data_IF_815299819226
#
_entry.id   IF_815299819226
#
_cell.length_a   1.000
_cell.length_b   1.000
_cell.length_c   1.000
_cell.angle_alpha   90.00
_cell.angle_beta   90.00
_cell.angle_gamma   90.00
#
_symmetry.space_group_name_H-M   'P 1'
#
loop_
_entity.id
_entity.type
_entity.pdbx_description
1 polymer ?
#
# COMPACT_ATOMS: atom_id res chain seq x y z
N UNK A 1 34.49 -9.33 87.10
CA UNK A 1 33.46 -10.24 87.12
C UNK A 1 32.87 -10.29 86.20
N UNK A 2 33.27 -9.98 84.79
CA UNK A 2 34.18 -11.13 83.81
C UNK A 2 32.78 -12.03 83.45
N UNK A 3 33.05 -12.47 82.37
CA UNK A 3 33.01 -13.40 81.26
C UNK A 3 31.40 -14.29 81.23
N UNK A 4 30.66 -14.37 80.53
CA UNK A 4 31.07 -15.35 79.41
C UNK A 4 29.82 -15.42 78.46
N UNK A 5 30.14 -15.06 77.14
CA UNK A 5 29.20 -15.60 76.20
C UNK A 5 29.33 -16.75 75.33
N UNK A 6 29.42 -17.83 75.70
CA UNK A 6 29.57 -19.46 74.74
C UNK A 6 28.79 -19.36 73.43
N UNK A 7 29.24 -19.30 72.54
CA UNK A 7 29.40 -20.76 71.79
C UNK A 7 27.83 -20.71 70.32
N UNK A 8 29.03 -19.99 69.41
CA UNK A 8 27.90 -20.27 68.17
C UNK A 8 28.37 -21.44 67.53
N UNK A 9 27.19 -22.50 68.03
CA UNK A 9 27.64 -23.53 67.18
C UNK A 9 27.10 -23.03 65.35
N UNK A 10 27.57 -23.52 64.91
CA UNK A 10 27.76 -23.29 63.25
C UNK A 10 26.97 -23.93 62.46
N UNK A 11 25.70 -23.99 62.63
CA UNK A 11 24.84 -25.35 61.38
C UNK A 11 24.72 -24.47 60.29
N UNK A 12 25.52 -25.45 59.50
CA UNK A 12 25.86 -25.23 57.94
C UNK A 12 24.30 -25.20 57.43
N UNK A 13 23.81 -23.89 57.00
CA UNK A 13 22.53 -23.86 55.98
C UNK A 13 23.27 -24.93 54.29
N UNK A 14 22.82 -26.26 54.24
CA UNK A 14 22.63 -26.71 52.99
C UNK A 14 22.64 -25.80 52.41
N UNK A 15 23.58 -24.86 51.23
CA UNK A 15 22.69 -24.07 50.17
C UNK A 15 22.52 -25.08 49.13
N UNK A 16 20.54 -25.02 49.15
CA UNK A 16 19.81 -25.55 47.92
C UNK A 16 19.97 -24.45 47.26
N UNK A 17 21.00 -24.57 46.19
CA UNK A 17 20.94 -23.82 44.51
C UNK A 17 19.09 -24.41 44.42
N UNK A 18 18.94 -22.97 44.63
CA UNK A 18 17.60 -22.96 43.54
C UNK A 18 17.72 -23.10 41.85
N UNK A 19 17.86 -23.90 40.89
CA UNK A 19 17.70 -24.11 39.55
C UNK A 19 17.44 -22.39 39.09
N UNK A 20 17.79 -21.94 38.11
CA UNK A 20 17.85 -20.54 38.22
C UNK A 20 16.62 -20.22 37.27
N UNK A 21 15.47 -19.62 37.58
CA UNK A 21 14.50 -19.14 37.05
C UNK A 21 14.98 -18.25 36.18
N UNK A 22 14.79 -18.17 35.24
CA UNK A 22 15.05 -17.47 33.64
C UNK A 22 14.12 -16.38 33.32
N UNK A 23 14.02 -15.37 34.22
CA UNK A 23 13.46 -13.92 34.00
C UNK A 23 13.21 -13.30 33.11
N UNK A 24 13.85 -14.04 31.88
CA UNK A 24 14.55 -12.94 30.51
C UNK A 24 13.23 -13.78 29.45
N UNK A 25 12.90 -15.20 30.17
CA UNK A 25 12.33 -16.05 29.03
C UNK A 25 10.31 -15.24 28.90
N UNK A 26 10.13 -15.31 30.48
CA UNK A 26 8.83 -15.05 30.77
C UNK A 26 8.50 -13.61 30.58
N UNK A 27 9.69 -12.55 30.38
CA UNK A 27 9.57 -11.13 29.70
C UNK A 27 9.35 -11.22 28.00
N UNK A 28 9.46 -12.27 27.33
CA UNK A 28 9.25 -12.67 26.03
C UNK A 28 7.61 -13.11 25.79
N UNK A 29 7.27 -13.96 26.69
CA UNK A 29 5.84 -14.49 26.60
C UNK A 29 5.10 -13.44 27.31
N UNK A 30 4.68 -12.68 27.92
CA UNK A 30 3.82 -11.57 27.92
C UNK A 30 3.95 -10.41 27.18
N UNK A 31 5.02 -10.31 26.45
CA UNK A 31 4.53 -8.74 25.28
C UNK A 31 3.29 -9.55 24.44
N UNK A 32 2.73 -10.79 23.74
CA UNK A 32 2.55 -11.25 22.60
C UNK A 32 0.67 -12.00 23.43
N UNK A 33 0.16 -11.29 24.24
CA UNK A 33 -1.44 -11.87 24.49
C UNK A 33 -1.79 -11.36 24.66
N UNK A 34 -2.46 -10.01 23.68
CA UNK A 34 -3.80 -9.24 23.53
C UNK A 34 -3.92 -9.98 22.29
N UNK A 35 -4.95 -10.42 22.24
CA UNK A 35 -6.06 -10.57 21.31
C UNK A 35 -5.77 -10.15 19.57
N UNK A 36 -5.40 -10.50 18.57
CA UNK A 36 -6.09 -11.56 17.32
C UNK A 36 -7.64 -11.76 17.84
N UNK A 37 -8.41 -10.36 17.98
CA UNK A 37 -9.68 -10.40 17.18
C UNK A 37 -9.22 -8.50 16.30
N UNK A 38 -8.41 -9.09 15.40
CA UNK A 38 -8.56 -8.14 14.48
C UNK A 38 -9.57 -6.94 13.78
N UNK A 39 -9.91 -5.87 14.32
CA UNK A 39 -10.41 -5.02 14.30
C UNK A 39 -9.51 -4.54 12.87
N UNK A 40 -10.24 -4.55 11.28
CA UNK A 40 -9.68 -4.18 10.94
C UNK A 40 -10.89 -4.05 9.54
N UNK A 41 -11.34 -2.37 10.14
CA UNK A 41 -12.41 -2.07 9.13
C UNK A 41 -11.75 -1.70 7.80
N UNK A 42 -13.17 -2.16 6.96
CA UNK A 42 -13.02 -1.96 5.05
C UNK A 42 -13.78 -0.03 5.35
N UNK A 43 -12.92 0.55 5.62
CA UNK A 43 -13.20 1.68 5.80
C UNK A 43 -12.21 2.78 6.76
N UNK A 44 -11.98 3.94 5.77
CA UNK A 44 -10.89 4.61 6.69
C UNK A 44 -11.83 5.96 6.64
N UNK A 45 -11.92 6.95 7.43
CA UNK A 45 -12.39 8.05 7.51
C UNK A 45 -11.19 9.25 7.42
N UNK A 46 -11.41 10.03 6.17
CA UNK A 46 -10.83 10.82 5.59
C UNK A 46 -10.17 12.08 6.54
N UNK A 47 -9.12 11.77 6.91
CA UNK A 47 -8.74 13.49 7.90
C UNK A 47 -9.32 15.03 8.21
N UNK A 48 -9.25 14.88 6.58
CA UNK A 48 -10.42 16.15 5.81
C UNK A 48 -11.39 16.25 6.34
N UNK A 49 -12.33 15.12 6.34
CA UNK A 49 -13.94 15.34 6.68
C UNK A 49 -14.16 15.73 7.79
N UNK A 50 -12.87 15.59 8.99
CA UNK A 50 -13.42 15.34 10.31
C UNK A 50 -12.88 17.27 10.23
N UNK A 51 -11.75 17.29 10.15
CA UNK A 51 -11.31 19.14 10.15
C UNK A 51 -12.75 19.89 9.53
N UNK A 52 -13.19 19.33 8.49
CA UNK A 52 -14.26 20.38 7.87
C UNK A 52 -15.62 20.54 8.88
N UNK A 53 -16.22 19.17 9.45
CA UNK A 53 -17.03 18.96 10.71
C UNK A 53 -16.22 19.58 11.81
N UNK A 54 -15.24 19.92 12.34
CA UNK A 54 -14.58 20.60 13.31
C UNK A 54 -14.45 22.21 12.88
N UNK A 55 -14.83 22.31 11.73
CA UNK A 55 -14.89 23.90 11.03
C UNK A 55 -16.14 24.53 10.86
N UNK A 56 -17.32 23.41 10.34
CA UNK A 56 -18.53 23.80 10.58
C UNK A 56 -19.14 23.99 12.16
N UNK A 57 -18.61 23.43 12.76
CA UNK A 57 -19.14 23.04 14.10
C UNK A 57 -18.57 24.80 15.14
N UNK A 58 -17.45 25.20 14.43
CA UNK A 58 -17.10 26.54 14.91
C UNK A 58 -17.50 27.42 14.59
N UNK A 59 -17.74 27.78 13.15
CA UNK A 59 -18.26 28.20 11.92
C UNK A 59 -17.32 29.09 11.75
N UNK A 60 -16.02 28.39 11.37
CA UNK A 60 -14.83 28.61 10.83
C UNK A 60 -14.32 28.35 9.31
N UNK A 61 -14.02 29.18 8.10
CA UNK A 61 -13.88 29.12 6.90
C UNK A 61 -12.53 28.64 7.11
N UNK A 62 -11.99 27.59 5.90
CA UNK A 62 -10.69 27.04 5.57
C UNK A 62 -9.63 27.95 5.64
N UNK A 63 -9.92 28.97 5.44
CA UNK A 63 -8.92 30.64 5.32
C UNK A 63 -8.64 31.15 6.86
N UNK A 64 -9.98 30.75 7.69
CA UNK A 64 -9.56 31.46 9.73
C UNK A 64 -8.74 30.10 10.19
N UNK A 65 -9.37 28.42 9.49
CA UNK A 65 -7.86 27.72 10.17
C UNK A 65 -6.40 28.10 9.73
N UNK A 66 -6.12 28.14 8.57
CA UNK A 66 -4.56 28.60 7.60
C UNK A 66 -3.87 29.57 8.69
N UNK A 67 -4.95 30.83 9.31
CA UNK A 67 -4.28 31.56 9.59
C UNK A 67 -4.05 30.92 11.18
N UNK A 68 -5.03 30.56 11.84
CA UNK A 68 -4.14 29.94 12.88
C UNK A 68 -3.63 28.78 12.97
N UNK A 69 -3.18 28.27 12.10
CA UNK A 69 -1.80 27.30 12.29
C UNK A 69 -0.82 27.77 11.72
N UNK A 70 -1.11 29.16 11.03
CA UNK A 70 -0.08 29.80 10.07
C UNK A 70 0.47 28.68 9.04
N UNK A 71 -0.48 28.34 8.26
CA UNK A 71 -0.13 28.00 6.35
C UNK A 71 -1.04 28.56 5.94
N UNK A 72 -0.39 28.42 4.29
CA UNK A 72 -1.37 28.56 3.50
C UNK A 72 -2.92 28.44 3.12
N UNK A 73 -3.54 28.77 2.91
CA UNK A 73 -5.23 28.27 2.69
C UNK A 73 -5.18 27.47 1.48
N UNK A 74 -4.23 27.12 0.35
CA UNK A 74 -4.17 25.95 -0.37
C UNK A 74 -3.98 25.26 0.33
N UNK A 75 -3.13 24.60 1.20
CA UNK A 75 -2.83 23.70 1.93
C UNK A 75 -3.60 23.19 2.86
N UNK A 76 -4.71 23.76 3.31
CA UNK A 76 -6.01 23.42 4.30
C UNK A 76 -7.06 23.03 3.11
N UNK A 77 -6.99 23.36 2.13
CA UNK A 77 -7.79 22.70 1.10
C UNK A 77 -7.89 21.87 0.53
N UNK A 78 -6.22 21.52 0.22
CA UNK A 78 -5.64 20.03 -0.24
C UNK A 78 -5.60 18.81 0.97
N UNK A 79 -5.68 19.23 2.17
CA UNK A 79 -6.08 18.34 3.17
C UNK A 79 -7.22 18.26 3.49
N UNK A 80 -8.17 18.81 3.10
CA UNK A 80 -9.66 18.53 3.16
C UNK A 80 -10.13 17.29 1.93
N UNK A 81 -9.68 17.89 1.02
CA UNK A 81 -9.91 16.88 -0.10
C UNK A 81 -8.93 15.69 -0.21
N UNK A 82 -8.15 15.72 0.87
CA UNK A 82 -7.25 14.39 0.78
C UNK A 82 -6.84 14.14 -0.40
N UNK A 83 -5.67 15.24 -0.62
CA UNK A 83 -4.79 15.19 -1.68
C UNK A 83 -3.32 15.22 -1.12
N UNK A 84 -3.64 15.97 0.23
CA UNK A 84 -2.29 16.14 1.21
C UNK A 84 -2.03 15.33 2.53
N UNK A 85 -0.73 14.59 2.50
CA UNK A 85 -1.16 14.30 4.00
C UNK A 85 -0.84 14.68 5.36
N UNK A 86 -1.20 14.55 6.24
CA UNK A 86 -1.44 15.32 7.67
C UNK A 86 0.37 14.79 7.93
N UNK A 87 1.02 15.86 8.33
CA UNK A 87 2.47 15.93 8.78
C UNK A 87 2.05 15.64 9.74
N UNK A 88 3.49 14.90 10.72
CA UNK A 88 3.50 15.34 12.71
C UNK A 88 3.18 16.93 12.68
N UNK A 89 4.10 17.68 11.76
CA UNK A 89 4.05 19.31 12.03
C UNK A 89 2.91 19.97 12.25
N UNK A 90 1.77 19.15 11.12
CA UNK A 90 0.34 19.84 11.35
C UNK A 90 -0.28 19.29 11.90
N UNK A 91 0.03 18.06 12.24
CA UNK A 91 -0.62 17.85 13.60
C UNK A 91 -0.50 18.13 14.49
N UNK A 92 0.41 18.93 15.08
CA UNK A 92 0.56 19.24 16.13
C UNK A 92 0.18 21.01 16.07
N UNK A 93 0.09 21.37 15.22
CA UNK A 93 -0.33 22.47 14.94
C UNK A 93 -1.93 22.55 14.81
N UNK A 94 -2.50 21.33 14.42
CA UNK A 94 -3.98 21.04 14.62
C UNK A 94 -4.40 20.93 15.27
N UNK A 95 -3.99 20.47 17.13
CA UNK A 95 -3.81 20.06 18.20
C UNK A 95 -3.88 21.54 19.45
N UNK A 96 -2.95 21.97 18.75
CA UNK A 96 -2.99 23.16 19.35
C UNK A 96 -4.32 24.26 18.96
N UNK A 97 -5.29 24.45 17.96
CA UNK A 97 -5.89 24.88 17.12
C UNK A 97 -7.20 24.50 17.64
N UNK A 98 -7.67 23.15 17.55
CA UNK A 98 -8.73 22.14 17.51
C UNK A 98 -8.77 21.16 18.70
N UNK A 99 -7.77 21.12 19.78
CA UNK A 99 -7.88 20.25 21.39
C UNK A 99 -7.80 18.95 20.98
N UNK A 100 -7.55 18.69 19.26
CA UNK A 100 -7.61 16.83 19.60
C UNK A 100 -5.79 16.17 19.45
N UNK A 101 -5.53 15.11 19.99
CA UNK A 101 -4.08 14.76 19.73
C UNK A 101 -3.41 15.09 18.49
N UNK A 102 -2.21 15.20 18.50
CA UNK A 102 -1.68 14.79 17.09
C UNK A 102 -1.42 13.55 16.86
N UNK A 103 -1.29 12.87 17.38
CA UNK A 103 -1.34 10.89 17.38
C UNK A 103 -2.57 10.61 16.64
N UNK A 104 -3.68 11.56 16.99
CA UNK A 104 -4.98 10.58 16.56
C UNK A 104 -5.03 11.48 15.02
N UNK A 105 -4.76 12.47 14.71
CA UNK A 105 -4.87 13.01 13.14
C UNK A 105 -4.01 12.15 12.52
N UNK A 106 -2.44 11.90 13.06
CA UNK A 106 -1.03 11.43 12.27
C UNK A 106 -1.86 9.62 12.12
N UNK A 107 -2.51 8.86 12.93
CA UNK A 107 -2.81 7.65 12.67
C UNK A 107 -4.37 7.74 11.90
N UNK A 108 -5.16 8.65 11.53
CA UNK A 108 -6.08 8.94 10.96
C UNK A 108 -5.65 9.28 9.62
N UNK A 109 -4.14 9.87 9.69
CA UNK A 109 -4.27 10.04 8.09
C UNK A 109 -3.62 9.04 7.81
N UNK A 110 -2.54 8.34 8.37
CA UNK A 110 -2.05 6.87 7.83
C UNK A 110 -2.72 5.67 7.44
N UNK A 111 -3.86 5.63 8.13
CA UNK A 111 -5.53 4.66 8.11
C UNK A 111 -5.83 4.80 6.56
N UNK A 112 -6.37 6.36 6.57
CA UNK A 112 -6.38 7.05 5.65
C UNK A 112 -5.71 6.59 3.93
N UNK A 113 -4.50 6.48 4.42
CA UNK A 113 -3.71 6.78 2.91
C UNK A 113 -3.61 4.82 2.79
N UNK A 114 -3.40 4.37 4.28
CA UNK A 114 -3.32 2.98 4.00
C UNK A 114 -4.57 2.02 2.89
N UNK A 115 -6.54 2.81 3.45
CA UNK A 115 -7.17 2.21 2.88
C UNK A 115 -7.77 3.09 1.44
N UNK A 116 -7.00 4.07 1.19
CA UNK A 116 -6.55 4.58 -0.43
C UNK A 116 -5.86 4.12 -1.45
N UNK A 117 -4.62 3.47 -0.69
CA UNK A 117 -4.01 2.68 -1.51
C UNK A 117 -4.57 1.26 -1.99
N UNK A 118 -5.37 0.48 -0.71
CA UNK A 118 -6.07 -0.60 -1.03
C UNK A 118 -7.21 -1.10 -1.81
N UNK A 119 -7.98 0.74 -1.81
CA UNK A 119 -9.23 0.69 -2.70
C UNK A 119 -8.91 1.11 -4.22
N UNK A 120 -8.09 2.07 -4.21
CA UNK A 120 -7.43 2.33 -6.01
C UNK A 120 -6.98 1.61 -6.71
N UNK A 121 -7.33 1.61 -7.78
CA UNK A 121 -6.24 0.62 -8.23
C UNK A 121 -4.72 0.86 -8.74
N UNK A 122 -3.95 -0.17 -7.95
CA UNK A 122 -2.39 0.60 -8.10
C UNK A 122 -1.80 0.55 -9.54
N UNK A 123 -1.68 2.31 -9.38
CA UNK A 123 -0.51 2.83 -10.43
C UNK A 123 0.32 1.71 -10.19
N UNK A 124 0.84 1.14 -10.92
CA UNK A 124 1.99 0.62 -10.41
C UNK A 124 3.12 1.08 -10.51
N UNK A 125 3.64 1.48 -9.39
CA UNK A 125 5.00 2.65 -8.93
C UNK A 125 5.94 1.66 -9.60
N UNK A 126 6.06 0.53 -9.96
CA UNK A 126 7.38 0.18 -10.36
C UNK A 126 6.81 -1.30 -11.97
N UNK A 127 6.74 -0.30 -12.89
CA UNK A 127 7.10 -0.90 -14.29
C UNK A 127 7.39 -1.96 -13.91
N UNK A 128 7.23 -3.14 -14.38
CA UNK A 128 7.35 -4.39 -14.07
C UNK A 128 8.70 -4.07 -15.55
N UNK A 129 9.72 -4.67 -15.42
CA UNK A 129 10.62 -4.24 -16.32
C UNK A 129 10.15 -5.65 -17.14
N UNK A 130 10.10 -4.92 -18.77
CA UNK A 130 9.71 -6.30 -19.88
C UNK A 130 10.44 -7.13 -19.57
N UNK A 131 10.23 -8.12 -19.78
CA UNK A 131 10.61 -9.59 -19.80
C UNK A 131 11.33 -9.27 -21.31
N UNK A 132 12.29 -10.23 -21.67
CA UNK A 132 12.88 -10.43 -22.70
C UNK A 132 12.56 -10.96 -23.82
N UNK A 133 11.09 -11.28 -23.81
CA UNK A 133 10.45 -11.19 -25.06
C UNK A 133 9.37 -9.70 -25.36
N UNK A 134 9.17 -9.01 -24.59
CA UNK A 134 8.72 -7.61 -24.60
C UNK A 134 9.08 -6.77 -24.63
N UNK A 135 8.93 -5.65 -25.83
CA UNK A 135 9.45 -4.50 -26.60
C UNK A 135 8.43 -3.54 -25.95
N UNK A 136 9.59 -2.96 -25.20
CA UNK A 136 8.82 -1.57 -24.43
C UNK A 136 8.54 -0.37 -25.45
N UNK A 137 6.94 0.14 -25.69
CA UNK A 137 6.63 1.14 -26.69
C UNK A 137 6.20 2.43 -25.74
N UNK A 138 7.33 3.33 -25.67
CA UNK A 138 7.39 4.54 -25.07
C UNK A 138 6.34 5.67 -25.40
N UNK A 139 5.95 6.02 -27.00
CA UNK A 139 4.78 6.72 -27.31
C UNK A 139 3.66 6.31 -27.76
N UNK A 140 3.36 4.79 -27.05
CA UNK A 140 2.27 4.35 -27.25
C UNK A 140 1.18 4.80 -26.01
N UNK A 141 0.16 4.89 -26.56
CA UNK A 141 -0.80 5.21 -25.34
C UNK A 141 -1.75 4.33 -25.17
N UNK A 142 -2.48 3.49 -24.23
CA UNK A 142 -3.57 2.89 -23.83
C UNK A 142 -4.89 3.18 -24.07
N UNK A 143 -5.44 2.68 -24.64
CA UNK A 143 -7.07 2.87 -25.62
C UNK A 143 -7.74 2.75 -24.24
N UNK A 144 -7.60 1.85 -23.41
CA UNK A 144 -8.63 1.87 -22.13
C UNK A 144 -7.92 2.83 -20.65
N UNK A 145 -7.14 2.85 -20.41
CA UNK A 145 -6.55 4.04 -19.55
C UNK A 145 -6.07 5.29 -19.87
N UNK A 146 -5.41 5.58 -21.31
CA UNK A 146 -5.04 6.44 -21.79
C UNK A 146 -4.06 6.72 -21.05
N UNK A 147 -2.86 5.86 -20.41
CA UNK A 147 -1.75 6.00 -19.90
C UNK A 147 -0.97 6.37 -21.24
N UNK A 148 -0.09 7.04 -21.24
CA UNK A 148 0.69 7.79 -22.28
C UNK A 148 2.57 7.06 -21.82
N UNK A 149 3.02 6.04 -23.00
CA UNK A 149 4.14 5.35 -22.12
C UNK A 149 3.92 4.41 -21.44
N UNK A 150 5.01 3.19 -21.12
CA UNK A 150 5.14 2.06 -20.57
C UNK A 150 3.73 1.04 -21.17
N UNK A 151 3.64 0.80 -22.38
CA UNK A 151 3.27 -0.11 -22.81
C UNK A 151 4.10 -1.27 -23.78
N UNK A 152 4.34 -2.65 -23.25
CA UNK A 152 4.55 -3.45 -23.59
C UNK A 152 4.39 -4.24 -25.06
N UNK A 153 4.83 -4.59 -25.80
CA UNK A 153 4.23 -5.69 -26.99
C UNK A 153 5.14 -6.89 -26.54
N UNK A 154 4.42 -7.76 -27.22
CA UNK A 154 4.85 -9.31 -26.63
C UNK A 154 3.89 -9.85 -27.74
N UNK A 155 4.42 -11.68 -27.96
CA UNK A 155 4.20 -12.34 -29.04
C UNK A 155 3.78 -13.76 -28.17
N UNK A 156 2.61 -14.19 -28.53
CA UNK A 156 1.73 -15.38 -27.93
C UNK A 156 1.24 -16.03 -28.90
N UNK A 157 1.66 -16.87 -28.77
CA UNK A 157 0.86 -18.49 -29.89
C UNK A 157 -0.27 -19.06 -29.12
N UNK A 158 -1.44 -19.24 -30.16
CA UNK A 158 -2.99 -19.00 -29.11
C UNK A 158 -3.42 -19.85 -31.32
N UNK A 159 -3.99 -21.24 -30.39
CA UNK A 159 -5.16 -21.79 -31.04
C UNK A 159 -6.14 -20.61 -31.29
N UNK A 160 -6.20 -20.13 -32.42
CA UNK A 160 -7.76 -19.63 -32.95
C UNK A 160 -8.68 -20.60 -33.77
N UNK A 161 -10.30 -20.54 -33.70
CA UNK A 161 -11.30 -21.03 -34.58
C UNK A 161 -11.46 -19.46 -35.15
N UNK A 162 -10.91 -19.53 -36.30
CA UNK A 162 -11.99 -18.54 -37.58
C UNK A 162 -12.21 -19.52 -38.79
N UNK A 163 -13.45 -19.11 -38.67
CA UNK A 163 -14.50 -19.79 -39.95
C UNK A 163 -14.41 -21.35 -39.73
N UNK A 164 -14.46 -21.44 -38.39
CA UNK A 164 -14.80 -23.43 -37.91
C UNK A 164 -13.12 -23.68 -38.87
N UNK A 165 -12.02 -23.08 -39.25
CA UNK A 165 -10.83 -23.68 -38.67
C UNK A 165 -10.44 -23.56 -37.64
N UNK A 166 -9.65 -24.58 -37.02
CA UNK A 166 -8.46 -24.15 -36.04
C UNK A 166 -7.01 -23.87 -36.92
N UNK A 167 -6.91 -22.69 -36.20
CA UNK A 167 -4.71 -22.16 -37.00
C UNK A 167 -4.41 -21.72 -35.57
N UNK A 168 -2.96 -22.46 -35.81
CA UNK A 168 -2.01 -22.65 -35.13
C UNK A 168 -1.75 -20.74 -35.58
N UNK A 169 -1.56 -19.54 -34.52
CA UNK A 169 -1.35 -18.15 -34.82
C UNK A 169 -0.25 -17.64 -33.67
N UNK A 170 0.63 -17.00 -34.68
CA UNK A 170 1.41 -15.90 -33.42
C UNK A 170 0.42 -14.61 -33.71
N UNK A 171 0.08 -14.35 -32.11
CA UNK A 171 -0.02 -12.66 -32.26
C UNK A 171 0.57 -11.98 -31.75
N UNK A 172 0.60 -10.80 -31.92
CA UNK A 172 1.30 -9.61 -31.75
C UNK A 172 0.20 -8.66 -30.72
N UNK A 173 0.68 -9.05 -29.48
CA UNK A 173 -0.61 -8.04 -28.37
C UNK A 173 0.51 -7.33 -27.36
N UNK A 174 0.10 -6.27 -26.93
CA UNK A 174 0.31 -5.34 -26.26
C UNK A 174 -0.50 -5.39 -24.89
N UNK A 175 0.41 -5.30 -23.88
CA UNK A 175 0.16 -4.77 -22.32
C UNK A 175 0.72 -3.71 -22.20
N UNK A 176 -0.64 -2.87 -21.48
CA UNK A 176 -0.15 -1.18 -20.72
C UNK A 176 0.24 -1.95 -19.28
N UNK A 177 1.88 -1.31 -19.22
CA UNK A 177 2.16 -1.36 -17.41
C UNK A 177 1.23 -0.63 -16.71
N UNK A 178 0.48 0.39 -16.69
CA UNK A 178 -0.21 1.10 -16.01
C UNK A 178 -1.36 0.57 -15.80
N UNK A 179 -2.54 0.32 -16.46
CA UNK A 179 -3.86 -0.94 -15.94
C UNK A 179 -3.91 -2.31 -16.32
N UNK A 180 -2.38 -2.82 -16.97
CA UNK A 180 -2.40 -4.47 -16.97
C UNK A 180 -3.28 -4.87 -18.42
N UNK A 181 -3.60 -3.96 -19.47
CA UNK A 181 -4.99 -4.48 -19.95
C UNK A 181 -4.12 -4.92 -20.84
N UNK A 182 -4.23 -5.97 -21.83
CA UNK A 182 -4.27 -6.26 -23.15
C UNK A 182 -4.97 -6.42 -24.46
N UNK A 183 -4.38 -5.78 -25.09
CA UNK A 183 -5.17 -5.69 -26.47
C UNK A 183 -4.32 -5.70 -27.68
N UNK A 184 -5.02 -5.77 -29.12
CA UNK A 184 -3.92 -6.13 -30.63
C UNK A 184 -4.48 -4.26 -30.82
N UNK A 185 -3.31 -4.23 -31.81
CA UNK A 185 -2.95 -2.50 -32.57
C UNK A 185 -4.07 -3.12 -33.90
N UNK A 186 -4.89 -2.50 -34.49
CA UNK A 186 -5.26 -2.54 -35.58
C UNK A 186 -4.09 -2.03 -36.68
N UNK A 187 -2.76 -1.71 -36.54
CA UNK A 187 -1.39 -0.63 -37.29
C UNK A 187 -0.43 -2.48 -37.11
N UNK A 188 -0.65 -3.12 -36.41
CA UNK A 188 0.30 -4.20 -36.61
C UNK A 188 -0.21 -5.60 -37.30
N UNK A 189 0.89 -6.01 -37.93
CA UNK A 189 1.06 -7.34 -39.27
C UNK A 189 -0.45 -8.16 -38.54
N UNK A 190 -1.46 -8.19 -39.55
CA UNK A 190 -2.30 -9.27 -39.56
C UNK A 190 -1.99 -10.59 -39.41
N UNK A 191 -1.91 -11.16 -38.50
CA UNK A 191 -1.84 -12.71 -38.07
C UNK A 191 -2.33 -13.78 -38.95
N UNK A 192 -3.90 -12.89 -39.42
CA UNK A 192 -4.75 -14.15 -40.25
C UNK A 192 -3.74 -13.99 -41.54
N UNK A 193 -3.86 -13.22 -42.35
CA UNK A 193 -3.15 -13.22 -43.46
C UNK A 193 -1.84 -14.27 -43.51
N UNK A 194 -1.26 -14.38 -42.31
CA UNK A 194 0.00 -15.01 -42.43
C UNK A 194 -0.76 -16.62 -42.37
N UNK A 195 -1.45 -16.85 -41.62
CA UNK A 195 -1.99 -17.87 -41.08
C UNK A 195 -2.82 -18.85 -42.06
N UNK A 196 -3.61 -18.38 -43.18
CA UNK A 196 -3.84 -18.09 -44.20
C UNK A 196 -3.05 -18.82 -45.55
N UNK A 197 -2.26 -17.64 -45.34
CA UNK A 197 -0.47 -18.36 -46.30
C UNK A 197 -0.08 -19.54 -46.39
N UNK A 198 0.03 -19.83 -45.05
CA UNK A 198 0.47 -20.86 -44.53
C UNK A 198 -0.55 -22.29 -44.71
N UNK A 199 -1.62 -21.79 -44.55
CA UNK A 199 -2.72 -23.15 -44.79
C UNK A 199 -3.01 -23.06 -46.03
N UNK A 200 -2.69 -22.27 -46.99
CA UNK A 200 -2.79 -23.22 -48.30
C UNK A 200 -1.23 -23.32 -49.04
N UNK A 201 -0.41 -23.41 -48.50
CA UNK A 201 1.01 -23.79 -49.25
C UNK A 201 0.87 -25.11 -48.60
N UNK A 202 0.35 -25.47 -47.32
CA UNK A 202 -0.08 -27.04 -46.59
C UNK A 202 -0.96 -27.81 -47.57
N UNK A 203 -2.04 -27.18 -48.43
CA UNK A 203 -2.77 -27.54 -49.58
C UNK A 203 -2.45 -28.18 -50.62
N UNK A 204 -1.25 -27.06 -51.48
CA UNK A 204 -0.66 -27.70 -52.72
C UNK A 204 -0.04 -28.55 -52.44
#
# INVERSE_FOLDING_TARGET
MDGLVPGLARQRRADVRQPGHDVREERRSAVVKQAQFGWNPDYAVPPGAVIAEHLEVRGWSEADLARRIGCQPQMVSEMISGESPVDPTTACALERVLGVKAEIWTNMGANWRTFRARTLPRTPTCARAPAMNETPLPDATCPACGALGGVVRFERREGEVVRGVVLEVTKTLRRCAACGEEFENSRDPDWRAGAYARLRADKD
#
